data_IF_062130638889
#
_entry.id   IF_062130638889
#
_cell.length_a   1.000
_cell.length_b   1.000
_cell.length_c   1.000
_cell.angle_alpha   90.00
_cell.angle_beta   90.00
_cell.angle_gamma   90.00
#
_symmetry.space_group_name_H-M   'P 1'
#
loop_
_entity.id
_entity.type
_entity.pdbx_description
1 polymer ?
#
# COMPACT_ATOMS: atom_id res chain seq x y z
N UNK A 1 29.24 52.45 -22.23
CA UNK A 1 27.68 52.97 -21.77
C UNK A 1 26.36 52.95 -22.56
N UNK A 2 25.64 51.77 -22.49
CA UNK A 2 24.04 51.78 -22.26
C UNK A 2 23.52 51.24 -21.29
N UNK A 3 22.41 51.27 -20.84
CA UNK A 3 21.52 51.78 -19.98
C UNK A 3 20.76 50.56 -19.89
N UNK A 4 20.51 49.94 -18.49
CA UNK A 4 19.67 48.28 -18.60
C UNK A 4 18.35 48.85 -18.47
N UNK A 5 17.79 47.52 -19.23
CA UNK A 5 16.44 47.43 -19.22
C UNK A 5 15.68 47.19 -17.47
N UNK A 6 14.45 47.50 -17.29
CA UNK A 6 13.77 47.17 -15.88
C UNK A 6 13.15 45.62 -15.89
N UNK A 7 13.16 45.05 -14.89
CA UNK A 7 12.08 43.83 -13.91
C UNK A 7 11.11 43.22 -14.92
N UNK A 8 11.04 42.22 -14.95
CA UNK A 8 9.62 41.51 -14.14
C UNK A 8 9.55 39.95 -13.05
N UNK A 9 9.99 40.57 -11.73
CA UNK A 9 9.97 39.60 -10.81
C UNK A 9 8.70 39.00 -11.02
N UNK A 10 8.73 37.82 -11.31
CA UNK A 10 7.29 37.27 -11.20
C UNK A 10 7.39 36.15 -8.90
N UNK A 11 6.94 37.33 -8.64
CA UNK A 11 6.68 36.62 -6.98
C UNK A 11 5.79 35.58 -7.13
N UNK A 12 6.52 34.31 -6.92
CA UNK A 12 5.11 33.26 -6.13
C UNK A 12 4.83 33.78 -4.95
N UNK A 13 3.66 34.38 -4.53
CA UNK A 13 2.72 34.28 -4.08
C UNK A 13 3.10 32.81 -3.09
N UNK A 14 3.23 32.76 -2.14
CA UNK A 14 2.84 31.46 -1.21
C UNK A 14 1.66 31.53 -0.47
N UNK A 15 0.39 31.19 -0.81
CA UNK A 15 -0.37 31.35 -0.44
C UNK A 15 -0.30 30.60 1.07
N UNK A 16 0.07 31.13 2.20
CA UNK A 16 0.01 30.59 3.51
C UNK A 16 -1.27 30.25 3.73
N UNK A 17 -1.15 28.91 3.75
CA UNK A 17 -2.51 28.20 4.45
C UNK A 17 -2.47 28.61 5.59
N UNK A 18 -3.90 29.38 6.09
CA UNK A 18 -4.12 29.75 7.12
C UNK A 18 -4.71 28.37 8.41
N UNK A 19 -3.91 27.86 8.83
CA UNK A 19 -4.20 26.98 10.63
C UNK A 19 -5.55 27.65 11.26
N UNK A 20 -6.63 27.84 10.53
CA UNK A 20 -7.82 28.72 11.35
C UNK A 20 -8.63 26.76 11.56
N UNK A 21 -9.37 27.35 12.47
CA UNK A 21 -10.40 26.62 13.38
C UNK A 21 -10.80 25.75 12.89
N UNK A 22 -11.11 24.57 13.41
CA UNK A 22 -12.16 23.53 13.16
C UNK A 22 -13.19 23.61 11.90
N UNK A 23 -12.01 23.17 10.82
CA UNK A 23 -13.13 23.44 9.73
C UNK A 23 -14.40 22.38 9.49
N UNK A 24 -15.29 23.04 9.54
CA UNK A 24 -16.52 22.29 9.39
C UNK A 24 -16.71 22.63 8.04
N UNK A 25 -16.88 21.75 6.60
CA UNK A 25 -17.46 22.00 5.42
C UNK A 25 -18.17 20.62 4.66
N UNK A 26 -19.04 21.07 3.58
CA UNK A 26 -19.95 19.83 3.13
C UNK A 26 -19.55 19.30 1.63
N UNK A 27 -19.77 18.45 1.05
CA UNK A 27 -19.30 18.15 0.19
C UNK A 27 -20.97 17.54 -0.60
N UNK A 28 -21.75 17.77 -1.72
CA UNK A 28 -22.43 17.38 -2.43
C UNK A 28 -21.97 15.97 -3.51
N UNK A 29 -22.27 15.03 -3.83
CA UNK A 29 -22.11 14.28 -5.02
C UNK A 29 -22.99 14.06 -5.82
N UNK A 30 -22.99 13.69 -6.56
CA UNK A 30 -23.95 13.03 -7.83
C UNK A 30 -24.20 11.72 -7.36
N UNK A 31 -23.27 11.20 -7.20
CA UNK A 31 -23.10 9.76 -6.78
C UNK A 31 -22.04 10.05 -5.44
N UNK A 32 -22.43 9.23 -4.69
CA UNK A 32 -21.64 8.82 -3.03
C UNK A 32 -21.42 7.43 -3.19
N UNK A 33 -20.33 6.74 -3.48
CA UNK A 33 -19.81 5.82 -3.20
C UNK A 33 -19.24 5.46 -1.87
N UNK A 34 -19.90 4.70 -0.76
CA UNK A 34 -19.27 4.55 0.63
C UNK A 34 -17.80 3.36 0.91
N UNK A 35 -17.45 2.93 0.13
CA UNK A 35 -16.72 1.96 0.21
C UNK A 35 -17.18 0.89 0.58
N UNK A 36 -18.16 0.78 1.27
CA UNK A 36 -19.01 -0.61 1.73
C UNK A 36 -20.83 -0.37 1.82
N UNK A 37 -20.91 -1.14 0.86
CA UNK A 37 -22.63 -0.96 0.64
C UNK A 37 -22.74 -0.61 -0.25
N UNK A 38 -24.45 0.25 -0.63
CA UNK A 38 -24.98 0.83 -1.97
C UNK A 38 -24.58 2.15 -2.28
N UNK A 39 -24.26 2.45 -3.45
CA UNK A 39 -23.63 4.12 -3.91
C UNK A 39 -25.20 4.94 -3.10
N UNK A 40 -25.30 6.21 -3.07
CA UNK A 40 -26.44 6.95 -3.50
C UNK A 40 -26.31 7.82 -3.60
N UNK A 41 -27.26 7.93 -4.94
CA UNK A 41 -27.23 8.93 -5.88
C UNK A 41 -27.65 10.53 -4.90
N UNK A 42 -27.35 11.37 -5.84
CA UNK A 42 -27.45 12.97 -5.05
C UNK A 42 -27.18 12.93 -3.55
N UNK A 43 -25.91 11.83 -3.34
CA UNK A 43 -25.38 11.90 -1.73
C UNK A 43 -24.62 13.33 -1.46
N UNK A 44 -24.79 13.06 0.05
CA UNK A 44 -23.76 14.12 0.57
C UNK A 44 -23.51 14.08 1.93
N UNK A 45 -22.05 14.58 2.29
CA UNK A 45 -21.36 14.28 3.48
C UNK A 45 -21.12 15.65 4.13
N UNK A 46 -21.15 15.71 5.39
CA UNK A 46 -20.46 16.93 6.29
C UNK A 46 -18.96 15.95 7.04
N UNK A 47 -17.82 16.92 7.16
CA UNK A 47 -17.01 17.07 7.79
C UNK A 47 -16.24 18.12 8.99
N UNK A 48 -15.82 17.46 10.03
CA UNK A 48 -15.92 18.29 10.84
C UNK A 48 -14.24 18.06 11.00
N UNK A 49 -13.21 18.74 11.42
CA UNK A 49 -12.06 18.56 11.67
C UNK A 49 -11.83 17.96 10.67
N UNK A 50 -11.12 16.45 11.02
CA UNK A 50 -10.64 15.27 10.47
C UNK A 50 -11.25 14.11 10.27
N UNK A 51 -12.67 14.46 11.09
CA UNK A 51 -13.63 12.91 10.88
C UNK A 51 -14.96 13.60 9.82
N UNK A 52 -15.86 12.53 9.71
CA UNK A 52 -17.02 12.70 8.95
C UNK A 52 -17.49 12.90 9.95
N UNK A 53 -18.15 14.23 9.90
CA UNK A 53 -19.64 13.64 11.18
C UNK A 53 -21.06 13.59 10.67
N UNK A 54 -21.13 13.53 9.15
CA UNK A 54 -22.58 13.11 8.78
C UNK A 54 -22.51 12.55 7.41
N UNK A 55 -22.95 11.49 7.30
CA UNK A 55 -23.32 11.44 5.46
C UNK A 55 -24.82 10.69 5.11
N UNK A 56 -25.36 11.30 4.16
CA UNK A 56 -26.41 10.26 3.52
C UNK A 56 -27.37 11.08 2.31
N UNK A 57 -28.01 10.93 1.96
CA UNK A 57 -29.13 11.78 0.69
C UNK A 57 -29.17 13.13 0.74
N UNK A 58 -28.55 14.07 -0.15
CA UNK A 58 -28.61 15.78 0.49
C UNK A 58 -30.23 16.05 0.99
N UNK A 59 -30.71 15.23 0.55
CA UNK A 59 -32.34 15.75 1.09
C UNK A 59 -32.61 15.66 3.00
N UNK A 60 -31.74 14.79 3.29
CA UNK A 60 -31.85 14.47 4.61
C UNK A 60 -30.64 15.23 5.48
N UNK A 61 -29.83 16.13 4.39
CA UNK A 61 -28.96 17.02 5.62
C UNK A 61 -29.65 17.25 6.86
N UNK A 62 -29.45 17.39 8.04
CA UNK A 62 -29.85 17.81 9.21
C UNK A 62 -29.63 19.38 9.07
N UNK A 63 -30.91 19.77 9.76
CA UNK A 63 -31.12 21.06 10.19
C UNK A 63 -30.01 21.98 10.48
N UNK A 64 -28.98 21.41 11.43
CA UNK A 64 -28.33 21.67 11.95
C UNK A 64 -26.70 21.83 11.41
N UNK A 65 -26.51 21.71 10.17
CA UNK A 65 -25.79 22.11 9.00
C UNK A 65 -25.96 22.96 7.87
N UNK A 66 -27.40 23.91 8.46
CA UNK A 66 -27.47 24.71 7.81
C UNK A 66 -26.83 26.16 7.41
N UNK A 67 -25.73 26.25 8.02
CA UNK A 67 -24.70 27.17 7.60
C UNK A 67 -23.13 26.50 7.14
N UNK A 68 -23.47 25.29 6.51
CA UNK A 68 -22.45 24.52 6.61
C UNK A 68 -22.00 25.00 5.13
N UNK A 69 -20.90 25.31 4.35
CA UNK A 69 -20.60 25.41 3.13
C UNK A 69 -20.37 24.01 2.16
N UNK A 70 -21.32 24.30 0.81
CA UNK A 70 -20.91 22.64 0.38
C UNK A 70 -20.27 23.11 -1.13
N UNK A 71 -19.20 22.22 -1.29
CA UNK A 71 -19.08 21.99 -2.92
C UNK A 71 -19.77 21.42 -3.27
N UNK A 72 -20.02 20.69 -4.84
CA UNK A 72 -20.37 19.63 -6.00
C UNK A 72 -19.21 19.25 -6.56
N UNK A 73 -19.55 18.01 -6.57
CA UNK A 73 -18.47 17.06 -7.54
C UNK A 73 -19.23 16.29 -7.71
N UNK A 74 -18.94 15.26 -9.23
CA UNK A 74 -19.57 14.26 -9.87
C UNK A 74 -19.82 12.80 -9.35
N UNK A 75 -18.53 12.53 -8.62
CA UNK A 75 -18.27 11.00 -8.14
C UNK A 75 -17.19 11.76 -6.82
N UNK A 76 -17.97 10.99 -5.91
CA UNK A 76 -17.03 11.10 -4.19
C UNK A 76 -16.97 9.78 -3.47
N UNK A 77 -15.99 9.13 -3.11
CA UNK A 77 -15.93 8.17 -2.64
C UNK A 77 -14.59 8.23 -1.29
N UNK A 78 -14.38 7.04 -0.73
CA UNK A 78 -13.12 7.12 0.76
C UNK A 78 -12.02 7.18 -0.31
N UNK A 79 -10.70 7.66 0.09
CA UNK A 79 -9.46 8.02 -0.23
C UNK A 79 -9.21 6.09 -0.20
N UNK A 80 -8.34 5.94 -1.16
CA UNK A 80 -7.59 4.73 -1.84
C UNK A 80 -6.82 4.28 -0.67
N UNK A 81 -6.66 2.78 -0.51
CA UNK A 81 -5.71 1.89 0.37
C UNK A 81 -5.06 0.92 -0.91
N UNK A 82 -3.63 1.05 -0.82
CA UNK A 82 -2.16 0.23 -1.05
C UNK A 82 -2.09 -0.48 0.12
N UNK A 83 -2.35 -1.85 0.06
CA UNK A 83 -1.69 -2.79 1.25
C UNK A 83 -0.60 -3.14 1.08
N UNK A 84 0.46 -3.00 -0.51
CA UNK A 84 1.51 -3.85 -0.14
C UNK A 84 2.23 -3.26 -1.13
N UNK A 85 3.06 -2.30 -0.72
CA UNK A 85 4.21 -1.23 -1.57
C UNK A 85 5.82 -1.13 -0.87
N UNK A 86 6.47 -0.70 -1.64
CA UNK A 86 7.87 -0.71 -1.53
C UNK A 86 8.37 0.83 -1.44
N UNK A 87 8.54 1.64 -0.68
CA UNK A 87 9.27 2.75 -0.90
C UNK A 87 10.95 2.67 -1.04
N UNK A 88 11.04 2.29 -2.21
CA UNK A 88 12.97 1.70 -2.01
C UNK A 88 13.94 2.70 -2.54
N UNK A 89 13.08 3.45 -3.28
CA UNK A 89 13.93 4.23 -4.48
C UNK A 89 14.26 3.17 -5.52
N UNK A 90 14.16 2.95 -5.77
CA UNK A 90 14.56 1.61 -6.63
C UNK A 90 14.13 2.21 -8.36
N UNK A 91 14.81 1.85 -9.28
CA UNK A 91 15.68 2.84 -10.64
C UNK A 91 15.97 3.88 -10.18
N UNK A 92 15.92 4.90 -9.46
CA UNK A 92 16.59 5.63 -9.32
C UNK A 92 17.82 5.70 -8.30
N UNK A 93 17.72 5.03 -7.61
CA UNK A 93 19.35 4.74 -6.26
C UNK A 93 20.24 3.06 -6.63
N UNK A 94 19.29 2.60 -6.96
CA UNK A 94 19.89 1.45 -7.65
C UNK A 94 18.81 0.80 -8.85
N UNK A 95 19.40 -0.17 -9.47
CA UNK A 95 19.28 -1.08 -10.18
C UNK A 95 19.41 -2.89 -9.75
N UNK A 96 18.74 -3.67 -10.51
CA UNK A 96 19.26 -4.85 -9.99
C UNK A 96 20.38 -4.97 -10.65
N UNK A 97 20.79 -4.66 -11.76
CA UNK A 97 22.80 -4.49 -12.06
C UNK A 97 23.67 -4.00 -10.87
N UNK A 98 23.37 -3.04 -10.17
CA UNK A 98 23.91 -2.00 -8.98
C UNK A 98 23.59 -2.22 -7.63
N UNK A 99 22.77 -3.33 -7.40
CA UNK A 99 22.26 -3.48 -5.98
C UNK A 99 22.95 -3.19 -4.80
N UNK A 100 24.64 -3.52 -5.42
CA UNK A 100 25.44 -3.42 -3.85
C UNK A 100 25.64 -1.79 -3.52
N UNK A 101 25.06 -0.45 -4.25
CA UNK A 101 24.75 0.60 -4.07
C UNK A 101 23.87 0.78 -2.81
N UNK A 102 23.06 0.06 -2.71
CA UNK A 102 21.78 -0.30 -1.55
C UNK A 102 22.71 -0.33 -0.13
N UNK A 103 23.90 -0.71 -0.44
CA UNK A 103 25.00 -0.74 1.29
C UNK A 103 26.00 0.36 1.30
N UNK A 104 25.99 1.43 0.32
CA UNK A 104 26.84 2.08 0.16
C UNK A 104 26.32 3.64 1.47
N UNK A 105 27.16 4.12 2.14
CA UNK A 105 27.17 4.95 3.29
C UNK A 105 26.34 5.87 2.52
N UNK A 106 25.38 6.44 3.41
CA UNK A 106 24.22 7.71 2.69
C UNK A 106 23.34 7.04 1.87
N UNK A 107 23.66 5.94 1.44
CA UNK A 107 22.38 5.71 0.48
C UNK A 107 20.82 5.86 0.89
N UNK A 108 20.55 5.33 2.40
CA UNK A 108 19.35 5.57 3.01
C UNK A 108 18.60 7.13 2.99
N UNK A 109 19.96 8.06 3.17
CA UNK A 109 19.58 9.31 3.10
C UNK A 109 19.03 9.74 1.81
N UNK A 110 19.54 9.32 0.59
CA UNK A 110 19.16 9.50 -0.58
C UNK A 110 17.81 9.25 -1.04
N UNK A 111 17.72 7.56 -0.45
CA UNK A 111 16.45 7.18 -0.75
C UNK A 111 15.20 7.58 -0.47
N UNK A 112 15.46 8.18 0.83
CA UNK A 112 14.73 9.42 1.85
C UNK A 112 14.04 10.59 1.25
N UNK A 113 15.47 10.70 0.47
CA UNK A 113 14.63 12.03 -0.53
C UNK A 113 13.87 11.71 -1.75
N UNK A 114 13.96 10.71 -2.17
CA UNK A 114 13.16 10.01 -3.41
C UNK A 114 11.98 9.73 -3.09
N UNK A 115 11.96 9.03 -1.52
CA UNK A 115 10.62 8.56 -1.23
C UNK A 115 9.73 9.85 -0.90
N UNK A 116 9.77 10.79 -0.34
CA UNK A 116 9.03 12.40 -0.85
C UNK A 116 8.39 12.31 -2.31
N UNK A 117 9.01 12.22 -2.97
CA UNK A 117 8.36 12.43 -4.11
C UNK A 117 7.01 10.99 -4.93
N UNK A 118 7.56 9.98 -4.36
CA UNK A 118 6.99 8.91 -4.30
C UNK A 118 5.53 8.91 -3.54
N UNK A 119 5.39 8.77 -2.24
CA UNK A 119 4.63 9.42 -1.73
C UNK A 119 3.45 10.48 -2.31
N UNK A 120 4.14 11.73 -2.56
CA UNK A 120 3.86 12.92 -3.26
C UNK A 120 2.86 12.18 -4.28
N UNK A 121 3.51 11.04 -5.55
CA UNK A 121 2.68 10.76 -6.73
C UNK A 121 1.90 9.90 -6.18
N UNK A 122 2.09 8.98 -5.09
CA UNK A 122 0.90 7.98 -4.30
C UNK A 122 -0.10 8.68 -4.09
N UNK A 123 -0.19 9.72 -3.28
CA UNK A 123 -1.63 10.77 -2.51
C UNK A 123 -2.18 11.13 -4.26
N UNK A 124 -1.38 11.70 -5.00
CA UNK A 124 -1.89 12.43 -5.88
C UNK A 124 -2.61 11.71 -7.05
N UNK A 125 -2.58 10.47 -7.03
CA UNK A 125 -3.43 9.24 -7.29
C UNK A 125 -4.83 8.79 -6.76
N UNK A 126 -5.16 9.52 -5.27
CA UNK A 126 -6.02 9.46 -5.06
C UNK A 126 -6.07 8.30 -3.39
N UNK A 127 -4.66 7.35 -3.22
CA UNK A 127 -4.13 7.13 -2.27
C UNK A 127 -4.38 7.70 -1.08
N UNK A 128 -4.62 7.60 -0.28
CA UNK A 128 -4.55 8.29 1.26
C UNK A 128 -4.18 7.32 2.45
N UNK A 129 -4.09 6.24 2.26
CA UNK A 129 -2.85 5.57 3.05
C UNK A 129 -2.36 4.18 2.57
N UNK A 130 -1.41 3.83 2.70
CA UNK A 130 -0.68 2.46 1.96
C UNK A 130 -0.04 1.96 3.12
N UNK A 131 0.07 0.79 3.23
CA UNK A 131 0.71 -0.21 4.14
C UNK A 131 2.22 -0.77 3.49
N UNK A 132 3.21 -0.17 4.11
CA UNK A 132 4.66 -0.48 3.42
C UNK A 132 4.73 -1.66 4.13
N UNK A 133 5.49 -2.56 3.06
CA UNK A 133 5.83 -4.40 3.40
C UNK A 133 7.25 -4.51 3.10
N UNK A 134 8.08 -3.32 3.81
CA UNK A 134 9.58 -3.12 3.49
C UNK A 134 9.73 -1.78 2.43
N UNK A 135 9.89 -0.59 3.59
CA UNK A 135 11.09 0.24 2.77
C UNK A 135 11.43 1.40 3.61
N UNK A 136 11.35 2.56 3.06
CA UNK A 136 12.05 3.92 3.95
C UNK A 136 10.69 5.20 3.90
N UNK A 137 9.56 4.54 3.66
CA UNK A 137 8.33 5.44 3.93
C UNK A 137 7.88 5.61 5.39
N UNK A 138 8.05 4.24 6.10
CA UNK A 138 7.96 4.25 7.71
C UNK A 138 9.21 5.25 8.27
N UNK A 139 10.37 5.48 7.37
CA UNK A 139 11.33 6.63 8.44
C UNK A 139 10.87 8.01 7.95
N UNK A 140 10.33 8.14 7.13
CA UNK A 140 9.60 9.53 6.94
C UNK A 140 8.57 9.86 7.44
N UNK A 141 7.73 9.05 7.71
CA UNK A 141 6.25 8.89 7.75
C UNK A 141 6.04 10.52 9.47
N UNK A 142 7.20 10.25 10.10
CA UNK A 142 6.52 11.34 11.18
C UNK A 142 6.40 12.91 10.65
N UNK A 143 7.15 12.70 9.30
CA UNK A 143 6.71 14.31 8.44
C UNK A 143 6.02 14.30 7.76
N UNK A 144 5.25 12.83 7.73
CA UNK A 144 4.12 12.89 6.61
C UNK A 144 2.83 13.80 7.75
N UNK A 145 2.94 12.76 8.43
CA UNK A 145 1.67 12.92 10.17
C UNK A 145 1.87 14.62 10.11
N UNK A 146 2.76 15.31 10.60
CA UNK A 146 3.05 16.71 10.93
C UNK A 146 2.49 17.58 9.55
N UNK A 147 2.52 17.08 8.33
CA UNK A 147 2.24 17.28 6.99
C UNK A 147 3.14 18.46 6.52
N UNK A 148 4.34 18.07 6.98
CA UNK A 148 5.97 18.70 6.38
C UNK A 148 5.99 18.04 5.29
N UNK A 149 5.87 17.01 4.68
CA UNK A 149 6.30 16.31 3.34
C UNK A 149 4.25 15.21 2.75
N UNK A 150 3.98 15.98 2.02
CA UNK A 150 2.65 15.22 1.67
C UNK A 150 2.87 13.57 1.33
N UNK A 151 1.66 13.22 1.29
CA UNK A 151 1.46 11.82 1.21
C UNK A 151 0.77 11.14 1.79
N UNK A 152 0.15 9.79 1.52
CA UNK A 152 -0.80 8.66 2.29
C UNK A 152 -0.15 8.79 3.76
N UNK A 153 -1.42 8.20 4.60
CA UNK A 153 -1.00 7.77 5.77
C UNK A 153 -0.15 6.32 5.57
N UNK A 154 0.73 6.26 6.58
CA UNK A 154 1.92 5.28 6.16
C UNK A 154 1.86 4.54 6.91
N UNK A 155 1.42 2.89 7.00
CA UNK A 155 1.69 1.66 8.38
C UNK A 155 2.65 1.16 7.50
N UNK A 156 3.77 1.17 7.67
CA UNK A 156 4.98 0.66 7.89
C UNK A 156 5.72 -0.86 8.32
N UNK A 157 6.07 -1.78 7.82
CA UNK A 157 6.91 -2.90 8.43
C UNK A 157 8.08 -2.71 8.43
N UNK A 158 8.80 -1.54 7.90
CA UNK A 158 9.68 -0.20 8.05
C UNK A 158 11.05 -1.98 7.50
N UNK A 159 10.86 -2.87 7.82
CA UNK A 159 12.13 -3.93 7.39
C UNK A 159 11.28 -5.72 7.24
N UNK A 160 11.05 -6.29 6.09
CA UNK A 160 11.21 -7.40 6.07
C UNK A 160 11.60 -8.25 6.94
N UNK A 161 11.21 -9.60 7.45
CA UNK A 161 11.76 -10.32 8.12
C UNK A 161 12.40 -11.70 6.79
N UNK A 162 13.65 -12.23 6.42
CA UNK A 162 13.73 -13.13 6.00
C UNK A 162 14.62 -14.04 6.76
N UNK A 163 14.96 -15.61 6.61
CA UNK A 163 16.06 -16.66 6.66
C UNK A 163 17.38 -15.76 5.91
N UNK A 164 18.45 -16.43 6.46
CA UNK A 164 19.49 -16.52 5.50
C UNK A 164 19.58 -17.47 4.16
N UNK A 165 19.73 -16.53 3.01
CA UNK A 165 19.43 -17.30 1.66
C UNK A 165 17.69 -17.64 1.13
N UNK A 166 17.32 -16.81 2.25
CA UNK A 166 15.51 -16.64 1.66
C UNK A 166 15.32 -15.67 0.66
N UNK A 167 14.64 -15.37 0.69
CA UNK A 167 13.82 -13.98 -0.48
C UNK A 167 14.33 -12.60 -0.09
N UNK A 168 14.20 -12.31 1.17
CA UNK A 168 14.59 -11.05 1.63
C UNK A 168 16.45 -10.86 1.15
N UNK A 169 17.19 -12.17 1.31
CA UNK A 169 18.55 -11.85 1.35
C UNK A 169 19.43 -11.77 -0.22
N UNK A 170 20.11 -10.70 -0.17
CA UNK A 170 21.01 -10.46 -1.46
C UNK A 170 22.16 -11.38 -1.43
N UNK A 171 21.84 -12.55 -2.37
CA UNK A 171 23.06 -12.89 -2.70
C UNK A 171 23.86 -13.45 -3.10
N UNK A 172 24.10 -11.83 -3.79
CA UNK A 172 24.93 -11.52 -4.80
C UNK A 172 26.01 -10.53 -4.01
N UNK A 173 25.92 -9.99 -2.81
CA UNK A 173 26.31 -9.08 -1.73
C UNK A 173 26.97 -10.18 -0.62
N UNK A 174 28.59 -9.84 -0.14
CA UNK A 174 28.60 -10.63 1.17
C UNK A 174 28.18 -10.91 2.43
N UNK A 175 27.80 -11.79 2.50
CA UNK A 175 26.67 -12.29 3.81
C UNK A 175 26.90 -10.97 4.66
N UNK A 176 27.94 -10.96 5.27
CA UNK A 176 27.98 -10.01 6.67
C UNK A 176 28.20 -8.61 6.18
N UNK A 177 27.80 -8.40 4.90
CA UNK A 177 27.36 -6.86 4.41
C UNK A 177 26.13 -7.37 4.29
N UNK A 178 25.35 -8.00 4.56
CA UNK A 178 23.33 -8.01 4.72
C UNK A 178 23.18 -8.72 5.95
N UNK A 179 23.98 -8.80 6.87
CA UNK A 179 23.67 -9.24 8.27
C UNK A 179 24.05 -7.84 8.96
N UNK A 180 24.93 -7.59 8.30
CA UNK A 180 24.99 -5.56 9.31
C UNK A 180 24.67 -4.63 8.63
N UNK A 181 23.72 -4.89 7.85
CA UNK A 181 22.89 -3.89 6.99
C UNK A 181 21.70 -3.25 7.50
N UNK A 182 20.94 -4.02 8.81
CA UNK A 182 19.75 -3.86 9.09
C UNK A 182 20.45 -3.01 10.35
N UNK A 183 21.33 -2.85 11.07
CA UNK A 183 21.71 -2.49 12.18
C UNK A 183 22.03 -0.51 11.48
N UNK A 184 22.39 -0.70 10.16
CA UNK A 184 22.00 0.82 9.17
C UNK A 184 20.87 1.00 8.96
N UNK A 185 19.90 0.79 9.03
CA UNK A 185 18.58 0.95 8.73
C UNK A 185 17.64 0.66 7.25
N UNK A 186 18.37 -0.71 6.85
CA UNK A 186 18.10 -1.54 5.69
C UNK A 186 16.92 -1.91 5.99
N UNK A 187 15.88 -2.26 4.96
CA UNK A 187 14.66 -2.17 4.68
C UNK A 187 14.75 -3.88 5.15
N UNK A 188 15.49 -5.19 5.10
CA UNK A 188 15.53 -6.27 5.00
C UNK A 188 16.78 -6.57 6.38
N UNK A 189 15.98 -7.53 7.11
CA UNK A 189 15.88 -8.38 8.14
C UNK A 189 16.67 -9.77 8.12
N UNK A 190 17.42 -10.27 8.12
CA UNK A 190 17.90 -11.67 8.07
C UNK A 190 18.02 -11.94 9.64
N UNK A 191 17.09 -13.02 9.93
CA UNK A 191 17.00 -13.67 11.48
C UNK A 191 16.53 -15.33 11.17
N UNK A 192 17.75 -16.05 12.13
CA UNK A 192 17.47 -17.04 11.94
C UNK A 192 17.53 -17.79 13.64
N UNK A 193 16.74 -18.63 13.58
CA UNK A 193 16.44 -19.57 15.18
C UNK A 193 15.26 -18.39 15.75
N UNK A 194 14.51 -19.19 16.12
CA UNK A 194 13.37 -18.32 17.09
C UNK A 194 14.22 -17.40 17.61
N UNK A 195 14.94 -17.17 18.53
CA UNK A 195 15.56 -16.14 19.55
C UNK A 195 16.09 -14.80 18.86
N UNK A 196 16.45 -15.63 17.44
CA UNK A 196 16.84 -14.30 16.64
C UNK A 196 15.50 -13.84 15.81
N UNK A 197 14.41 -14.07 16.00
CA UNK A 197 13.04 -14.22 15.27
C UNK A 197 12.15 -13.27 16.42
N UNK A 198 12.80 -13.26 17.47
CA UNK A 198 12.13 -12.89 18.31
C UNK A 198 12.57 -11.21 19.08
N UNK A 199 13.90 -11.30 18.53
CA UNK A 199 14.78 -10.09 19.04
C UNK A 199 14.45 -9.14 17.62
N UNK A 200 14.32 -9.82 16.40
CA UNK A 200 14.72 -8.63 15.37
C UNK A 200 12.97 -8.24 15.36
N UNK A 201 11.65 -9.16 15.44
CA UNK A 201 10.70 -8.53 15.31
C UNK A 201 10.66 -7.35 16.67
N UNK A 202 11.05 -7.70 18.10
CA UNK A 202 11.16 -6.43 18.51
C UNK A 202 12.34 -4.59 18.07
N UNK A 203 13.24 -5.66 17.90
CA UNK A 203 13.97 -3.88 17.16
C UNK A 203 13.08 -3.03 16.03
N UNK A 204 12.27 -4.25 15.22
CA UNK A 204 11.44 -3.42 13.99
C UNK A 204 10.66 -2.59 14.70
N UNK A 205 9.59 -3.59 15.88
CA UNK A 205 9.17 -2.46 16.90
C UNK A 205 9.48 -1.33 17.29
N UNK A 206 10.54 -1.20 17.68
CA UNK A 206 11.14 -0.31 18.42
C UNK A 206 11.61 1.14 17.76
N UNK A 207 11.42 0.47 16.72
CA UNK A 207 12.01 1.57 15.31
C UNK A 207 10.19 2.21 14.83
N UNK A 208 9.08 1.75 15.18
CA UNK A 208 8.00 2.55 15.09
C UNK A 208 7.04 1.49 14.33
N UNK A 209 7.31 0.45 13.92
CA UNK A 209 6.70 -0.35 12.82
C UNK A 209 5.40 -0.65 13.51
N UNK A 210 4.35 -0.54 12.56
CA UNK A 210 2.51 -0.70 12.45
C UNK A 210 1.87 -2.43 11.65
N UNK A 211 2.81 -2.97 11.28
CA UNK A 211 2.83 -4.27 10.84
C UNK A 211 3.94 -5.28 10.92
N UNK A 212 3.79 -6.54 10.87
CA UNK A 212 5.52 -7.05 10.63
C UNK A 212 5.43 -8.09 8.94
N UNK A 213 6.18 -7.79 8.62
CA UNK A 213 6.39 -8.68 7.42
C UNK A 213 7.25 -9.54 7.80
N UNK A 214 6.86 -10.89 6.86
CA UNK A 214 7.86 -12.31 6.51
C UNK A 214 7.58 -12.65 5.55
N UNK A 215 8.86 -13.23 5.14
CA UNK A 215 9.08 -14.05 4.07
C UNK A 215 9.14 -15.56 4.62
N UNK A 216 7.59 -16.41 4.47
CA UNK A 216 7.91 -17.49 4.26
C UNK A 216 7.33 -18.30 3.22
N UNK A 217 7.68 -17.56 1.95
CA UNK A 217 8.28 -18.64 0.71
C UNK A 217 9.73 -18.04 0.10
N UNK A 218 10.32 -18.72 -0.64
CA UNK A 218 11.07 -17.91 -1.74
C UNK A 218 10.07 -17.18 -2.37
N UNK A 219 10.63 -16.34 -3.77
CA UNK A 219 10.01 -15.50 -4.39
C UNK A 219 10.95 -15.51 -5.99
N UNK A 220 10.25 -14.88 -6.80
CA UNK A 220 10.32 -14.61 -8.21
C UNK A 220 11.68 -13.29 -8.53
N UNK A 221 11.86 -12.46 -7.73
CA UNK A 221 13.06 -11.48 -7.89
C UNK A 221 13.95 -12.01 -7.08
N UNK A 222 14.90 -13.43 -6.18
CA UNK A 222 15.92 -13.32 -5.73
C UNK A 222 16.32 -14.52 -6.28
N UNK A 223 17.56 -14.89 -6.16
CA UNK A 223 18.70 -15.81 -7.44
C UNK A 223 18.69 -17.37 -6.80
N UNK A 224 18.42 -17.24 -5.49
CA UNK A 224 19.12 -18.82 -5.13
C UNK A 224 17.71 -19.61 -4.34
N UNK A 225 16.98 -18.84 -3.99
CA UNK A 225 15.64 -19.80 -3.78
C UNK A 225 14.67 -19.97 -4.81
N UNK A 226 13.55 -20.88 -4.73
CA UNK A 226 12.27 -20.96 -5.90
C UNK A 226 11.37 -20.48 -4.84
N UNK A 227 10.22 -20.22 -5.95
CA UNK A 227 8.71 -19.31 -5.02
C UNK A 227 8.29 -20.32 -4.64
N UNK A 228 8.37 -22.12 -4.64
CA UNK A 228 7.84 -22.83 -4.01
C UNK A 228 8.60 -23.49 -2.37
N UNK A 229 9.51 -22.61 -2.37
CA UNK A 229 10.43 -23.00 -1.44
C UNK A 229 10.23 -22.93 -0.02
N UNK A 230 9.48 -23.31 1.08
CA UNK A 230 9.28 -22.88 2.45
C UNK A 230 10.13 -22.26 2.91
N UNK A 231 10.00 -21.09 3.63
CA UNK A 231 10.75 -20.50 4.42
C UNK A 231 10.22 -20.04 6.10
N UNK A 232 11.61 -19.77 6.86
CA UNK A 232 11.29 -19.74 7.95
C UNK A 232 10.51 -21.08 8.25
N UNK A 233 11.06 -22.19 9.80
CA UNK A 233 10.06 -22.64 10.25
C UNK A 233 9.19 -22.65 11.25
N UNK A 234 8.34 -24.03 11.18
CA UNK A 234 7.05 -23.47 11.84
C UNK A 234 7.25 -22.87 13.53
N UNK A 235 8.23 -23.39 14.17
CA UNK A 235 8.24 -22.54 15.37
C UNK A 235 8.92 -21.17 15.45
N UNK A 236 9.67 -20.66 14.21
CA UNK A 236 10.24 -19.43 14.02
C UNK A 236 8.94 -18.43 13.27
N UNK A 237 7.94 -19.12 12.20
CA UNK A 237 6.86 -17.98 12.15
C UNK A 237 5.95 -18.07 13.74
N UNK A 238 5.71 -19.23 14.28
CA UNK A 238 5.30 -18.72 15.45
C UNK A 238 5.51 -17.90 16.50
N UNK A 239 6.89 -17.78 16.11
CA UNK A 239 7.60 -17.35 17.79
C UNK A 239 7.23 -15.42 17.02
N UNK A 240 7.35 -15.41 15.97
CA UNK A 240 7.44 -14.12 15.14
C UNK A 240 5.86 -13.51 15.31
N UNK A 241 4.70 -14.37 15.01
CA UNK A 241 3.22 -14.10 15.21
C UNK A 241 2.85 -13.76 16.29
N UNK A 242 3.59 -14.55 17.52
CA UNK A 242 3.66 -14.98 19.30
C UNK A 242 3.92 -12.96 19.69
N UNK A 243 5.62 -12.77 19.11
CA UNK A 243 6.12 -11.66 19.28
C UNK A 243 5.62 -10.08 19.13
N UNK A 244 5.12 -10.07 17.51
CA UNK A 244 4.13 -9.19 17.22
C UNK A 244 2.84 -8.83 17.70
N UNK A 245 1.79 -9.76 17.88
CA UNK A 245 0.87 -9.85 18.59
C UNK A 245 0.80 -9.34 19.78
N UNK A 246 1.82 -10.08 20.45
CA UNK A 246 2.07 -9.39 22.09
C UNK A 246 1.90 -7.71 22.28
N UNK A 247 2.43 -6.93 20.81
CA UNK A 247 2.00 -5.29 20.87
C UNK A 247 1.08 -5.32 19.99
N UNK A 248 0.10 -6.31 19.66
CA UNK A 248 -0.68 -5.46 18.74
C UNK A 248 -0.94 -5.72 17.55
N UNK A 249 0.21 -6.04 16.89
CA UNK A 249 0.47 -5.90 15.42
C UNK A 249 0.57 -7.48 14.45
N UNK A 250 -0.29 -7.31 13.50
CA UNK A 250 -0.42 -8.32 12.93
C UNK A 250 0.62 -8.81 11.97
N UNK A 251 0.85 -10.38 11.41
CA UNK A 251 1.73 -10.23 10.37
C UNK A 251 1.40 -10.71 9.05
N UNK A 252 2.03 -10.21 8.43
CA UNK A 252 1.90 -10.00 6.62
C UNK A 252 3.00 -11.19 6.02
N UNK A 253 2.90 -11.86 5.48
CA UNK A 253 3.49 -12.85 5.15
C UNK A 253 3.64 -13.01 3.16
N UNK A 254 4.84 -12.86 3.00
CA UNK A 254 4.76 -13.40 1.21
C UNK A 254 5.01 -14.78 1.40
N UNK A 255 4.09 -15.26 0.14
CA UNK A 255 3.90 -16.58 0.15
C UNK A 255 3.20 -16.96 -0.68
N UNK A 256 4.30 -17.64 -1.63
CA UNK A 256 3.96 -17.80 -3.26
C UNK A 256 3.34 -19.41 -3.40
N UNK A 257 4.63 -20.30 -2.61
CA UNK A 257 4.01 -21.62 -2.91
C UNK A 257 3.41 -22.43 -1.61
N UNK A 258 2.31 -23.44 -2.15
CA UNK A 258 1.37 -24.40 -1.39
C UNK A 258 1.83 -24.12 0.51
N UNK A 259 3.05 -24.92 0.24
CA UNK A 259 3.79 -25.42 1.66
C UNK A 259 3.85 -24.09 2.57
N UNK A 260 4.56 -22.90 2.44
CA UNK A 260 4.23 -22.10 3.17
C UNK A 260 3.58 -20.80 3.24
N UNK A 261 2.20 -20.75 2.36
CA UNK A 261 1.42 -20.27 2.59
C UNK A 261 0.57 -21.16 4.08
N UNK A 262 0.75 -21.88 3.49
CA UNK A 262 -0.37 -22.87 4.69
C UNK A 262 0.48 -22.80 6.39
N UNK A 263 2.04 -23.43 6.28
CA UNK A 263 2.46 -22.77 7.18
C UNK A 263 2.51 -21.37 7.76
N UNK A 264 2.21 -20.41 6.84
CA UNK A 264 1.95 -18.90 7.60
C UNK A 264 0.89 -18.94 8.29
N UNK A 265 -0.67 -19.48 7.80
CA UNK A 265 -1.98 -19.77 7.80
C UNK A 265 -1.73 -20.32 9.11
N UNK A 266 -1.45 -21.54 9.72
CA UNK A 266 -0.99 -22.17 10.73
C UNK A 266 -0.02 -21.61 11.80
N UNK A 267 0.65 -20.60 11.43
CA UNK A 267 1.63 -19.40 12.58
C UNK A 267 0.65 -18.39 12.70
N UNK A 268 -0.78 -18.33 11.99
CA UNK A 268 -1.83 -17.40 12.72
C UNK A 268 -1.47 -16.27 12.22
N UNK A 269 -0.70 -16.19 10.59
CA UNK A 269 -0.46 -14.75 9.88
C UNK A 269 -2.07 -13.72 9.59
N UNK A 270 -2.16 -12.58 9.38
CA UNK A 270 -3.69 -12.15 8.80
C UNK A 270 -3.56 -11.70 7.66
N UNK A 271 -2.84 -11.41 6.91
CA UNK A 271 -2.74 -11.34 5.48
C UNK A 271 -1.57 -12.45 4.82
N UNK A 272 -1.90 -13.12 3.38
CA UNK A 272 -1.30 -13.61 2.74
C UNK A 272 -0.84 -12.86 1.29
N UNK A 273 0.04 -12.06 1.26
CA UNK A 273 0.89 -11.45 0.04
C UNK A 273 0.89 -12.31 -1.04
N UNK A 274 0.81 -12.12 -2.64
CA UNK A 274 0.36 -12.83 -3.65
C UNK A 274 -0.24 -14.33 -3.64
N UNK A 275 -0.17 -15.43 -2.75
CA UNK A 275 -1.10 -16.04 -2.45
C UNK A 275 -0.92 -17.38 -4.10
N UNK A 276 0.11 -17.16 -4.81
CA UNK A 276 0.13 -17.86 -6.22
C UNK A 276 -0.11 -19.21 -6.65
N UNK A 277 0.31 -19.86 -5.78
CA UNK A 277 -0.16 -21.22 -5.46
C UNK A 277 -1.57 -21.15 -4.59
N UNK A 278 -2.35 -20.87 -4.36
CA UNK A 278 -3.75 -20.92 -3.50
C UNK A 278 -5.06 -21.67 -4.76
N UNK A 279 -5.11 -22.64 -3.83
CA UNK A 279 -6.09 -23.61 -4.16
C UNK A 279 -7.38 -23.93 -3.39
N UNK A 280 -8.43 -24.79 -3.78
CA UNK A 280 -9.59 -24.90 -2.54
C UNK A 280 -9.13 -25.14 -1.22
N UNK A 281 -7.83 -25.93 -0.91
CA UNK A 281 -7.28 -26.04 0.65
C UNK A 281 -7.29 -24.83 1.37
N UNK A 282 -6.25 -24.39 0.30
CA UNK A 282 -5.41 -22.73 0.80
C UNK A 282 -6.62 -22.06 1.08
N UNK A 283 -7.70 -21.70 -0.01
CA UNK A 283 -8.82 -20.64 0.33
C UNK A 283 -10.33 -21.36 1.65
N UNK A 284 -10.03 -22.43 1.52
CA UNK A 284 -10.71 -23.03 2.75
C UNK A 284 -10.12 -22.57 4.28
N UNK A 285 -8.52 -22.76 4.57
CA UNK A 285 -8.05 -22.46 5.57
C UNK A 285 -7.82 -21.11 5.52
N UNK A 286 -7.71 -20.39 4.72
CA UNK A 286 -8.13 -18.70 4.72
C UNK A 286 -9.03 -18.01 4.89
N UNK A 287 -10.37 -18.82 4.77
CA UNK A 287 -11.45 -18.30 5.04
C UNK A 287 -12.32 -18.49 6.79
N UNK A 288 -11.64 -19.80 7.02
CA UNK A 288 -11.33 -20.48 8.51
C UNK A 288 -10.50 -19.45 9.60
N UNK A 289 -9.48 -19.25 8.95
CA UNK A 289 -8.97 -18.47 9.91
C UNK A 289 -8.72 -17.11 9.74
N UNK A 290 -9.44 -16.69 9.19
CA UNK A 290 -10.21 -14.70 8.80
C UNK A 290 -8.92 -14.60 8.14
N UNK A 291 -8.21 -14.86 7.68
CA UNK A 291 -7.08 -14.44 6.84
C UNK A 291 -7.12 -13.74 5.32
N UNK A 292 -6.79 -12.30 5.12
CA UNK A 292 -7.14 -11.69 4.00
C UNK A 292 -5.79 -11.94 2.99
N UNK A 293 -6.01 -12.14 1.66
CA UNK A 293 -5.28 -12.06 0.46
C UNK A 293 -4.81 -10.60 -0.40
N UNK A 294 -3.83 -10.76 -0.79
CA UNK A 294 -3.75 -9.33 -1.13
C UNK A 294 -3.06 -9.68 -2.53
N UNK A 295 -3.75 -10.01 -3.74
CA UNK A 295 -3.22 -10.82 -4.86
C UNK A 295 -2.06 -10.13 -5.26
N UNK A 296 -1.81 -8.90 -5.28
CA UNK A 296 -0.82 -8.07 -5.96
C UNK A 296 -0.48 -8.56 -7.71
N UNK A 297 -1.57 -8.13 -8.27
CA UNK A 297 -1.66 -8.71 -9.39
C UNK A 297 -0.37 -7.55 -10.30
N UNK A 298 -0.28 -6.22 -9.89
CA UNK A 298 -0.16 -5.45 -10.94
C UNK A 298 1.18 -5.69 -10.78
N UNK A 299 2.37 -6.16 -10.12
CA UNK A 299 3.43 -5.96 -9.75
C UNK A 299 3.84 -7.88 -11.15
N UNK A 300 3.23 -8.72 -11.14
CA UNK A 300 3.27 -9.77 -11.84
C UNK A 300 3.04 -9.60 -13.40
N UNK A 301 1.92 -8.42 -13.61
CA UNK A 301 1.57 -8.28 -15.17
C UNK A 301 2.63 -7.32 -15.34
N UNK A 302 2.86 -6.65 -14.47
CA UNK A 302 3.73 -5.34 -14.73
C UNK A 302 5.82 -5.55 -15.30
N UNK A 303 6.05 -6.60 -14.60
CA UNK A 303 6.96 -7.41 -15.14
C UNK A 303 7.13 -8.46 -15.93
N UNK A 304 6.38 -9.02 -16.33
CA UNK A 304 5.62 -9.67 -17.73
C UNK A 304 5.91 -8.66 -18.86
N UNK A 305 5.30 -7.83 -19.11
CA UNK A 305 4.98 -6.39 -19.62
C UNK A 305 6.49 -5.72 -20.25
N UNK A 306 7.19 -5.41 -18.80
CA UNK A 306 8.32 -4.89 -18.84
C UNK A 306 9.28 -5.27 -17.73
N UNK A 307 10.22 -6.55 -18.65
CA UNK A 307 11.22 -7.21 -17.78
C UNK A 307 12.68 -6.77 -17.36
N UNK A 308 13.00 -5.37 -17.58
CA UNK A 308 14.16 -4.78 -17.59
C UNK A 308 14.75 -4.65 -16.12
N UNK A 309 14.03 -5.30 -15.11
CA UNK A 309 14.40 -5.04 -13.80
C UNK A 309 15.02 -7.30 -13.39
N UNK A 310 14.68 -8.01 -14.44
CA UNK A 310 14.84 -9.14 -14.19
C UNK A 310 16.13 -10.12 -14.70
N UNK A 311 16.50 -10.73 -14.13
CA UNK A 311 17.91 -11.77 -14.56
C UNK A 311 16.97 -12.42 -15.18
N UNK A 312 18.13 -13.62 -16.07
CA UNK A 312 17.27 -14.60 -16.82
C UNK A 312 16.83 -15.90 -16.02
N UNK A 313 17.29 -15.76 -14.86
CA UNK A 313 16.70 -16.79 -14.08
C UNK A 313 15.04 -16.53 -13.23
N UNK A 314 15.19 -15.19 -13.29
CA UNK A 314 14.09 -14.69 -12.77
C UNK A 314 12.95 -14.54 -13.27
N UNK A 315 13.50 -14.31 -14.55
CA UNK A 315 12.47 -14.69 -15.86
C UNK A 315 11.80 -15.58 -15.94
N UNK A 316 12.91 -16.87 -15.96
CA UNK A 316 12.19 -18.51 -15.87
C UNK A 316 10.94 -18.46 -14.97
N UNK A 317 11.52 -17.88 -13.82
CA UNK A 317 10.76 -18.04 -12.73
C UNK A 317 9.26 -17.01 -12.69
N UNK A 318 9.24 -15.93 -13.23
CA UNK A 318 7.83 -15.38 -13.78
C UNK A 318 7.38 -16.24 -14.54
N UNK A 319 7.75 -16.72 -15.29
CA UNK A 319 7.05 -17.28 -17.02
C UNK A 319 6.17 -18.64 -16.30
N UNK A 320 7.00 -19.29 -15.57
CA UNK A 320 6.26 -20.59 -14.96
C UNK A 320 5.11 -19.97 -13.43
N UNK A 321 5.00 -19.05 -13.09
CA UNK A 321 3.98 -18.55 -11.93
C UNK A 321 2.96 -17.79 -12.52
N UNK A 322 3.44 -16.99 -13.58
CA UNK A 322 2.51 -15.84 -14.27
C UNK A 322 0.73 -16.46 -14.23
N UNK A 323 0.85 -17.66 -15.03
CA UNK A 323 -0.72 -17.88 -15.47
C UNK A 323 -0.93 -18.62 -14.25
N UNK A 324 -0.28 -19.28 -13.44
CA UNK A 324 -0.63 -19.94 -12.14
C UNK A 324 -1.48 -18.79 -10.97
N UNK A 325 -0.90 -17.94 -11.49
CA UNK A 325 -1.14 -15.96 -10.20
C UNK A 325 -3.05 -15.81 -10.85
N UNK A 326 -2.65 -15.80 -12.11
CA UNK A 326 -3.62 -15.45 -12.98
C UNK A 326 -5.34 -16.29 -12.55
N UNK A 327 -5.03 -17.33 -12.33
CA UNK A 327 -6.06 -18.72 -12.16
C UNK A 327 -6.24 -18.77 -10.76
N UNK A 328 -5.13 -18.33 -9.92
CA UNK A 328 -5.70 -18.50 -8.12
C UNK A 328 -6.40 -17.00 -7.99
N UNK A 329 -5.72 -16.59 -8.53
CA UNK A 329 -7.19 -15.02 -8.64
C UNK A 329 -8.47 -15.44 -8.39
N UNK A 330 -8.63 -15.83 -9.44
CA UNK A 330 -10.10 -15.92 -10.25
C UNK A 330 -10.40 -17.04 -9.07
N UNK A 331 -9.74 -18.40 -8.72
CA UNK A 331 -10.55 -19.05 -7.83
C UNK A 331 -10.78 -18.42 -6.60
N UNK A 332 -10.00 -17.70 -6.04
CA UNK A 332 -9.65 -17.11 -4.65
C UNK A 332 -11.37 -16.04 -4.48
N UNK A 333 -11.65 -15.11 -5.47
CA UNK A 333 -12.77 -14.47 -5.71
C UNK A 333 -13.80 -15.45 -5.96
N UNK A 334 -13.68 -16.48 -6.84
CA UNK A 334 -14.92 -17.88 -7.08
C UNK A 334 -15.44 -18.26 -5.95
N UNK A 335 -14.56 -18.36 -4.82
CA UNK A 335 -14.65 -19.06 -3.63
C UNK A 335 -14.60 -18.24 -2.26
N UNK A 336 -14.86 -17.25 -2.57
CA UNK A 336 -15.39 -16.00 -1.59
C UNK A 336 -14.65 -15.93 -0.40
N UNK A 337 -13.08 -15.88 -0.83
CA UNK A 337 -11.75 -15.41 0.02
C UNK A 337 -11.69 -14.10 0.14
N UNK A 338 -11.79 -13.38 1.41
CA UNK A 338 -11.74 -12.20 1.82
C UNK A 338 -10.65 -11.74 1.05
N UNK A 339 -10.47 -10.27 -0.03
CA UNK A 339 -9.37 -9.55 -0.82
C UNK A 339 -9.18 -8.22 0.30
N UNK A 340 -7.87 -7.55 -0.52
CA UNK A 340 -7.54 -6.26 -0.24
C UNK A 340 -6.59 -5.99 -0.63
N UNK A 341 -6.81 -5.03 -1.58
CA UNK A 341 -6.11 -4.58 -2.85
C UNK A 341 -4.57 -4.55 -2.02
N UNK A 342 -3.49 -4.66 -3.05
CA UNK A 342 -2.32 -4.31 -2.72
C UNK A 342 -1.37 -4.65 -4.05
N UNK A 343 -0.40 -3.79 -4.48
CA UNK A 343 0.09 -3.79 -5.80
C UNK A 343 1.68 -4.26 -5.89
N UNK A 344 2.24 -4.42 -4.72
CA UNK A 344 3.90 -4.72 -4.67
C UNK A 344 4.34 -3.23 -5.55
N UNK A 345 3.95 -2.31 -5.55
CA UNK A 345 4.87 -1.05 -6.35
C UNK A 345 6.31 -0.52 -5.34
N UNK A 346 7.14 -0.33 -6.10
CA UNK A 346 8.44 -0.10 -5.26
C UNK A 346 9.37 0.78 -6.58
N UNK A 347 8.63 0.86 -7.93
CA UNK A 347 10.04 1.99 -8.65
C UNK A 347 9.42 3.33 -8.73
N UNK A 348 10.54 4.12 -8.10
CA UNK A 348 10.56 5.53 -8.16
C UNK A 348 11.03 5.95 -9.55
N UNK A 349 10.89 4.85 -10.78
CA UNK A 349 10.75 5.78 -11.93
C UNK A 349 9.96 5.72 -12.31
N UNK A 350 9.02 7.02 -12.59
CA UNK A 350 7.93 7.49 -13.41
C UNK A 350 7.35 6.67 -14.58
N UNK A 351 8.44 6.22 -15.37
CA UNK A 351 8.24 5.67 -16.94
C UNK A 351 7.83 4.11 -16.55
N UNK A 352 8.51 3.77 -15.53
CA UNK A 352 8.18 2.11 -14.76
C UNK A 352 6.84 1.85 -14.98
N UNK A 353 5.99 0.63 -15.34
CA UNK A 353 4.92 0.43 -15.48
C UNK A 353 4.61 0.46 -13.51
N UNK A 354 5.39 -0.07 -12.91
CA UNK A 354 5.36 -0.60 -11.42
C UNK A 354 5.61 0.69 -10.53
N UNK A 355 5.59 1.82 -10.86
CA UNK A 355 6.09 3.36 -10.41
C UNK A 355 4.88 3.42 -9.56
N UNK A 356 5.52 4.15 -8.45
CA UNK A 356 4.79 4.93 -7.37
C UNK A 356 4.00 5.67 -8.19
N UNK A 357 1.93 5.83 -7.98
CA UNK A 357 1.35 6.54 -8.70
C UNK A 357 0.65 6.03 -9.96
N UNK A 358 0.87 4.62 -9.94
CA UNK A 358 0.41 4.13 -10.86
C UNK A 358 -0.42 3.07 -10.30
N UNK A 359 -0.80 2.55 -8.79
CA UNK A 359 -0.95 2.14 -7.53
C UNK A 359 -3.02 1.75 -8.43
N UNK A 360 -3.55 2.38 -8.94
CA UNK A 360 -4.89 1.99 -9.25
C UNK A 360 -5.18 1.12 -10.23
N UNK A 361 -4.32 0.74 -10.93
CA UNK A 361 -4.09 -0.55 -11.75
C UNK A 361 -4.23 -2.10 -10.78
N UNK A 362 -4.20 -1.67 -10.17
CA UNK A 362 -4.51 -3.44 -9.50
C UNK A 362 -6.34 -3.25 -9.63
N UNK A 363 -7.29 -2.23 -9.57
CA UNK A 363 -8.08 -2.34 -9.34
C UNK A 363 -9.10 -3.02 -11.17
N UNK A 364 -8.40 -2.48 -11.77
CA UNK A 364 -8.54 -2.77 -13.27
C UNK A 364 -8.42 -4.55 -12.82
N UNK A 365 -6.88 -5.00 -12.78
CA UNK A 365 -6.78 -6.58 -12.83
C UNK A 365 -8.18 -7.44 -11.32
N UNK A 366 -8.65 -6.34 -10.49
CA UNK A 366 -8.95 -7.28 -10.21
C UNK A 366 -10.55 -7.63 -10.82
N UNK A 367 -11.11 -6.61 -11.17
CA UNK A 367 -12.18 -6.72 -12.56
C UNK A 367 -12.11 -7.30 -13.64
N UNK A 368 -10.63 -7.45 -14.29
CA UNK A 368 -10.47 -8.71 -15.17
C UNK A 368 -10.38 -9.92 -14.40
N UNK A 369 -10.01 -10.30 -13.63
CA UNK A 369 -10.69 -11.58 -12.60
C UNK A 369 -11.83 -11.66 -12.06
N UNK A 370 -12.60 -10.82 -12.39
CA UNK A 370 -13.96 -11.51 -12.43
C UNK A 370 -14.70 -10.19 -10.92
N UNK A 371 -14.11 -9.54 -10.40
CA UNK A 371 -15.37 -8.96 -10.01
C UNK A 371 -15.98 -7.60 -10.54
N UNK A 372 -16.71 -7.00 -9.70
CA UNK A 372 -17.39 -6.11 -10.44
C UNK A 372 -16.61 -4.43 -9.77
N UNK A 373 -16.52 -3.78 -10.41
CA UNK A 373 -16.22 -2.40 -10.17
C UNK A 373 -16.33 -1.89 -8.47
N UNK A 374 -17.76 -1.93 -7.79
CA UNK A 374 -18.04 -1.72 -6.46
C UNK A 374 -17.59 -2.70 -5.97
N UNK A 375 -17.22 -3.84 -6.09
CA UNK A 375 -16.27 -5.51 -4.98
C UNK A 375 -14.95 -4.57 -5.47
N UNK A 376 -14.14 -4.27 -6.42
CA UNK A 376 -12.84 -3.74 -6.72
C UNK A 376 -12.58 -2.55 -5.47
N UNK A 377 -13.70 -1.27 -5.64
CA UNK A 377 -13.67 -0.37 -4.96
C UNK A 377 -13.97 -0.50 -3.32
N UNK A 378 -14.38 -1.82 -2.74
CA UNK A 378 -14.61 -2.07 -1.45
C UNK A 378 -13.20 -2.59 -1.46
N UNK A 379 -12.38 -3.30 -1.87
CA UNK A 379 -10.82 -4.28 -1.83
C UNK A 379 -9.90 -2.87 -1.45
N UNK A 380 -10.29 -2.13 -1.91
CA UNK A 380 -9.11 -1.06 -2.53
C UNK A 380 -9.49 -0.14 -1.43
N UNK A 381 -11.05 0.00 -0.06
CA UNK A 381 -11.17 1.10 0.62
C UNK A 381 -11.39 0.45 1.93
N UNK A 382 -12.72 -0.28 2.02
CA UNK A 382 -13.11 -0.78 3.35
C UNK A 382 -12.27 -1.59 3.91
N UNK A 383 -11.97 -2.45 3.14
CA UNK A 383 -11.10 -3.45 3.62
C UNK A 383 -9.81 -3.61 3.88
N UNK A 384 -9.16 -2.32 3.41
CA UNK A 384 -7.27 -1.69 3.28
C UNK A 384 -7.10 -1.70 4.77
N UNK A 385 -7.55 -1.31 5.85
CA UNK A 385 -7.14 -1.11 7.30
C UNK A 385 -7.78 -2.53 7.73
N UNK A 386 -8.55 -3.40 7.46
CA UNK A 386 -8.69 -4.99 8.51
C UNK A 386 -7.50 -5.16 8.16
N UNK A 387 -6.15 -4.68 7.25
CA UNK A 387 -5.22 -5.49 7.10
C UNK A 387 -4.55 -5.44 8.10
N UNK A 388 -4.51 -4.37 8.80
CA UNK A 388 -4.09 -3.62 10.41
C UNK A 388 -4.06 -4.23 11.47
N UNK A 389 -5.39 -4.97 11.15
CA UNK A 389 -5.91 -5.47 13.03
C UNK A 389 -6.07 -4.00 13.83
N UNK A 390 -5.31 -4.50 15.21
CA UNK A 390 -5.39 -2.93 16.22
C UNK A 390 -4.87 -2.03 16.02
N UNK A 391 -4.27 -1.72 14.62
CA UNK A 391 -3.20 -0.64 14.55
C UNK A 391 -4.04 0.43 13.46
N UNK A 392 -5.14 -0.21 12.76
CA UNK A 392 -6.15 0.35 11.89
C UNK A 392 -7.00 1.51 12.63
N UNK A 393 -6.92 2.77 12.04
CA UNK A 393 -7.80 3.49 12.19
C UNK A 393 -9.52 3.47 11.60
N UNK A 394 -10.67 4.42 11.85
CA UNK A 394 -11.66 4.40 11.54
C UNK A 394 -11.62 5.11 10.21
N UNK A 395 -11.00 4.17 9.34
CA UNK A 395 -11.11 4.63 7.45
C UNK A 395 -11.70 3.52 6.85
N UNK A 396 -11.22 4.44 5.56
CA UNK A 396 -11.50 3.58 4.26
C UNK A 396 -13.16 2.97 3.73
N UNK A 397 -13.92 3.85 5.13
CA UNK A 397 -15.13 4.10 4.67
C UNK A 397 -15.92 5.42 4.66
N UNK A 398 -16.75 5.73 3.64
CA UNK A 398 -17.65 7.39 3.96
C UNK A 398 -18.49 6.93 5.79
N UNK A 399 -18.45 7.47 6.24
CA UNK A 399 -19.33 6.54 7.64
C UNK A 399 -19.18 7.93 8.89
N UNK A 400 -20.02 8.33 9.69
CA UNK A 400 -20.13 8.83 10.57
C UNK A 400 -19.04 8.29 11.13
N UNK A 401 -18.13 9.12 11.93
CA UNK A 401 -17.16 8.69 12.90
C UNK A 401 -16.14 8.38 12.47
N UNK A 402 -15.61 8.48 11.00
CA UNK A 402 -14.53 8.03 10.39
C UNK A 402 -13.97 9.03 10.18
N UNK A 403 -12.36 8.69 9.38
CA UNK A 403 -11.45 9.78 9.39
C UNK A 403 -12.02 10.10 7.81
N UNK A 404 -11.76 11.37 7.77
CA UNK A 404 -12.21 12.67 6.52
C UNK A 404 -10.92 12.39 5.27
N UNK A 405 -10.68 10.82 4.75
CA UNK A 405 -10.08 10.60 3.64
C UNK A 405 -11.23 10.36 2.56
N UNK A 406 -10.99 11.36 1.63
CA UNK A 406 -12.05 11.20 0.61
C UNK A 406 -11.51 11.70 -0.52
N UNK A 407 -11.78 10.93 -1.70
CA UNK A 407 -11.65 11.30 -2.86
C UNK A 407 -13.18 11.92 -3.59
N UNK A 408 -12.53 12.63 -4.60
CA UNK A 408 -13.43 13.42 -6.09
C UNK A 408 -13.17 12.75 -7.08
N UNK A 409 -13.82 12.34 -8.19
CA UNK A 409 -13.50 11.74 -9.24
C UNK A 409 -14.63 12.46 -10.51
N UNK A 410 -13.86 12.55 -11.80
CA UNK A 410 -14.77 13.38 -12.46
C UNK A 410 -15.72 12.59 -13.32
N UNK A 411 -15.77 11.17 -12.83
CA UNK A 411 -16.44 10.29 -14.16
C UNK A 411 -17.00 8.95 -13.35
N UNK A 412 -18.17 8.43 -13.34
CA UNK A 412 -18.36 7.40 -12.17
C UNK A 412 -17.84 5.94 -12.44
N UNK A 413 -17.02 5.71 -11.43
CA UNK A 413 -16.03 4.56 -11.97
C UNK A 413 -17.11 3.09 -11.99
N UNK A 414 -17.75 3.35 -11.07
CA UNK A 414 -19.34 1.75 -11.61
C UNK A 414 -19.42 1.29 -13.14
N UNK A 415 -18.80 2.59 -13.47
CA UNK A 415 -19.64 2.17 -15.60
C UNK A 415 -18.42 1.80 -15.86
N UNK A 416 -17.03 2.05 -15.92
CA UNK A 416 -15.70 2.37 -15.80
C UNK A 416 -14.69 2.22 -14.85
N UNK A 417 -13.64 0.98 -14.76
CA UNK A 417 -12.91 1.31 -13.45
C UNK A 417 -11.59 1.99 -13.99
N UNK A 418 -11.37 2.31 -15.01
CA UNK A 418 -9.90 2.96 -15.80
C UNK A 418 -10.23 4.39 -15.72
N UNK A 419 -10.79 4.35 -14.99
CA UNK A 419 -11.19 6.57 -14.81
C UNK A 419 -10.51 6.25 -13.55
N UNK A 420 -10.08 5.48 -12.49
CA UNK A 420 -9.69 5.60 -11.37
C UNK A 420 -7.85 5.52 -11.21
N UNK A 421 -7.62 4.54 -12.97
CA UNK A 421 -6.02 4.17 -13.03
C UNK A 421 -6.01 5.53 -13.68
N UNK A 422 -6.38 6.80 -13.74
CA UNK A 422 -5.81 7.70 -14.27
C UNK A 422 -5.35 8.80 -13.54
N UNK A 423 -4.05 9.15 -12.60
CA UNK A 423 -3.97 10.04 -11.57
C UNK A 423 -5.07 11.69 -12.04
N UNK A 424 -5.30 11.85 -13.11
CA UNK A 424 -5.49 13.35 -13.88
C UNK A 424 -7.23 13.33 -13.54
N UNK A 425 -8.14 12.21 -13.62
CA UNK A 425 -9.45 12.32 -12.98
C UNK A 425 -10.00 12.00 -11.51
N UNK A 426 -9.21 12.34 -10.66
CA UNK A 426 -8.68 11.98 -9.45
C UNK A 426 -8.60 13.87 -8.97
N UNK A 427 -9.86 14.82 -9.40
CA UNK A 427 -9.71 15.90 -9.73
C UNK A 427 -9.82 16.64 -8.03
N UNK A 428 -10.25 15.80 -6.52
CA UNK A 428 -9.87 16.16 -5.20
C UNK A 428 -9.11 15.06 -4.60
N UNK A 429 -8.58 15.43 -3.30
CA UNK A 429 -7.92 14.23 -2.87
C UNK A 429 -7.74 15.19 -0.95
N UNK A 430 -8.89 14.64 -0.36
CA UNK A 430 -8.39 14.88 1.09
C UNK A 430 -7.94 14.14 1.89
N UNK A 431 -7.19 14.17 3.15
CA UNK A 431 -6.57 13.53 3.89
C UNK A 431 -6.78 13.67 5.31
N UNK A 432 -7.71 13.31 6.27
CA UNK A 432 -7.94 13.75 7.44
C UNK A 432 -8.74 14.88 7.41
N UNK A 433 -9.60 15.03 6.73
CA UNK A 433 -10.10 16.97 6.32
C UNK A 433 -9.43 17.58 5.57
N UNK A 434 -8.13 17.92 5.49
CA UNK A 434 -7.14 18.69 4.46
C UNK A 434 -6.97 18.48 3.16
N UNK A 435 -7.41 19.50 2.25
CA UNK A 435 -7.44 19.56 0.86
C UNK A 435 -5.66 19.21 0.24
N UNK A 436 -5.59 18.37 -0.11
CA UNK A 436 -4.41 18.27 -0.42
C UNK A 436 -4.15 18.44 -2.32
N UNK A 437 -5.14 17.96 -2.57
CA UNK A 437 -5.49 18.41 -4.41
C UNK A 437 -6.52 19.10 -4.51
N UNK A 438 -6.69 19.83 -5.61
CA UNK A 438 -7.64 20.36 -6.15
C UNK A 438 -7.41 20.68 -7.65
N UNK A 439 -8.56 20.46 -8.71
CA UNK A 439 -8.08 20.71 -10.23
C UNK A 439 -9.81 20.93 -10.67
#
# INVERSE_FOLDING_TARGET
MRVPLPQRQRSAAAVSVDVDRGSTFGIIADILIPGRGEPVVNGALVVKDSTIDWVGSKDDIPGRYSSVRFSRVPVLMPGMWDVHTHFSGANIVSTPSDSYKLFLPGTATLIGAVTVDDLRATLMAGFTSVRELGGYAGDVAPAVDKGVIPGPHVYSSLALLSITGGHGDQHDIPLQTVLGSYASGSQIALCDGVDECIKTVRQIIRRGAKVIKVCSTGGVLSLNDQPEDSQFSPAELKAIVDEAGRSGRVVAAHAIGKNGIMAALDAGVKSIEHGVYLDEEVAAAMKEKNVTLVPTRHIIEGLAADGRDMSPVMRVKLDRVLQISRDSYKLAIKLGVKIALGTDTYSSDRKHPISHGTNAKELHWACEAGMTPIQAIEMATANGPETLGSQARKSGQLKAGFDADLIAISSNPLDDIEVLTKPKNITHVWKGGKLYKSS
#
